data_IF_895903852361
#
_entry.id   IF_895903852361
#
_cell.length_a   1.000
_cell.length_b   1.000
_cell.length_c   1.000
_cell.angle_alpha   90.00
_cell.angle_beta   90.00
_cell.angle_gamma   90.00
#
_symmetry.space_group_name_H-M   'P 1'
#
loop_
_entity.id
_entity.type
_entity.pdbx_description
1 polymer ?
#
# COMPACT_ATOMS: atom_id res chain seq x y z
N UNK A 1 17.80 10.15 26.19
CA UNK A 1 18.01 8.65 26.13
C UNK A 1 16.78 8.48 24.91
N UNK A 2 17.21 8.29 23.66
CA UNK A 2 15.54 7.82 22.94
C UNK A 2 14.91 6.59 23.51
N UNK A 3 13.50 6.56 23.51
CA UNK A 3 12.83 5.03 23.99
C UNK A 3 13.08 4.32 23.32
N UNK A 4 13.67 2.85 23.18
CA UNK A 4 13.99 2.16 22.30
C UNK A 4 12.30 1.78 21.64
N UNK A 5 12.51 1.60 20.44
CA UNK A 5 11.24 1.18 19.71
C UNK A 5 10.46 -0.24 19.55
N UNK A 6 9.37 0.26 20.17
CA UNK A 6 8.54 -1.55 20.72
C UNK A 6 8.28 -2.79 19.50
N UNK A 7 8.92 -2.02 18.36
CA UNK A 7 8.86 -2.65 16.73
C UNK A 7 10.07 -2.68 16.90
N UNK A 8 10.81 -4.57 16.88
CA UNK A 8 12.38 -4.63 17.03
C UNK A 8 12.73 -4.85 15.10
N UNK A 9 11.56 -4.69 14.55
CA UNK A 9 12.06 -4.46 12.81
C UNK A 9 12.73 -3.33 12.50
N UNK A 10 12.21 -2.37 13.32
CA UNK A 10 12.27 -0.54 13.06
C UNK A 10 13.59 -0.21 13.17
N UNK A 11 14.78 -1.00 14.02
CA UNK A 11 16.34 -1.30 13.85
C UNK A 11 16.64 -1.40 12.73
N UNK A 12 16.55 -2.56 12.49
CA UNK A 12 16.38 -3.59 10.95
C UNK A 12 16.17 -2.72 9.56
N UNK A 13 15.05 -2.14 9.80
CA UNK A 13 15.43 -1.45 8.41
C UNK A 13 16.51 -0.03 8.19
N UNK A 14 16.66 0.41 9.41
CA UNK A 14 17.38 1.84 9.35
C UNK A 14 18.95 1.34 9.23
N UNK A 15 19.21 0.01 9.44
CA UNK A 15 20.54 -0.43 9.04
C UNK A 15 20.60 -1.30 7.66
N UNK A 16 19.08 -1.23 6.69
CA UNK A 16 19.17 -2.36 5.53
C UNK A 16 19.86 -1.04 4.88
N UNK A 17 20.17 -1.93 3.71
CA UNK A 17 21.86 -1.19 2.44
C UNK A 17 21.43 -2.08 0.98
N UNK A 18 20.65 -3.46 1.21
CA UNK A 18 20.81 -4.37 0.23
C UNK A 18 19.61 -3.44 -1.14
N UNK A 19 19.39 -4.41 -1.84
CA UNK A 19 18.68 -4.12 -2.79
C UNK A 19 16.99 -4.96 -2.58
N UNK A 20 16.15 -4.17 -3.28
CA UNK A 20 15.03 -4.85 -3.39
C UNK A 20 15.50 -6.55 -4.18
N UNK A 21 14.28 -7.27 -3.00
CA UNK A 21 14.95 -8.77 -3.16
C UNK A 21 13.82 -9.50 -4.15
N UNK A 22 13.23 -8.86 -4.74
CA UNK A 22 12.17 -8.99 -6.02
C UNK A 22 12.07 -8.81 -7.38
N UNK A 23 11.48 -9.02 -8.04
CA UNK A 23 11.62 -8.30 -9.38
C UNK A 23 10.62 -6.98 -9.67
N UNK A 24 11.63 -6.29 -10.52
CA UNK A 24 10.43 -4.70 -10.61
C UNK A 24 11.00 -4.78 -11.83
N UNK A 25 9.50 -4.65 -12.62
CA UNK A 25 9.07 -4.45 -14.24
C UNK A 25 8.44 -3.47 -14.16
N UNK A 26 9.06 -2.87 -14.95
CA UNK A 26 8.24 -1.53 -15.92
C UNK A 26 8.34 -1.50 -17.37
N UNK A 27 7.23 -1.99 -17.55
CA UNK A 27 6.47 -2.19 -19.09
C UNK A 27 6.16 -1.20 -19.60
N UNK A 28 7.25 -0.97 -20.97
CA UNK A 28 7.04 0.52 -21.76
C UNK A 28 5.86 0.48 -22.28
N UNK A 29 4.96 -0.85 -22.99
CA UNK A 29 3.80 -0.57 -23.81
C UNK A 29 2.49 -0.69 -22.72
N UNK A 30 2.36 0.65 -22.49
CA UNK A 30 1.12 0.97 -21.31
C UNK A 30 0.01 -0.10 -21.82
N UNK A 31 -0.12 -0.54 -23.23
CA UNK A 31 -1.27 -1.81 -23.15
C UNK A 31 -1.18 -3.15 -22.72
N UNK A 32 -0.28 -3.59 -22.66
CA UNK A 32 0.55 -4.85 -22.41
C UNK A 32 0.40 -4.67 -20.64
N UNK A 33 0.84 -3.76 -20.35
CA UNK A 33 0.81 -3.39 -18.47
C UNK A 33 -0.41 -3.10 -18.29
N UNK A 34 -1.31 -2.62 -18.91
CA UNK A 34 -2.78 -2.75 -18.64
C UNK A 34 -3.43 -3.98 -18.74
N UNK A 35 -3.16 -4.58 -19.61
CA UNK A 35 -3.58 -5.71 -19.56
C UNK A 35 -3.67 -7.01 -18.33
N UNK A 36 -2.02 -6.99 -18.17
CA UNK A 36 -1.76 -7.15 -16.84
C UNK A 36 -2.11 -7.02 -15.54
N UNK A 37 -2.10 -5.71 -15.75
CA UNK A 37 -3.46 -5.24 -14.40
C UNK A 37 -4.67 -6.10 -14.38
N UNK A 38 -5.31 -5.98 -15.35
CA UNK A 38 -6.61 -6.53 -15.61
C UNK A 38 -6.88 -7.81 -14.91
N UNK A 39 -5.56 -8.53 -15.68
CA UNK A 39 -5.46 -10.17 -15.61
C UNK A 39 -4.97 -10.27 -13.70
N UNK A 40 -4.27 -9.68 -13.60
CA UNK A 40 -4.30 -9.98 -11.88
C UNK A 40 -5.41 -9.33 -11.31
N UNK A 41 -5.97 -8.19 -11.31
CA UNK A 41 -7.20 -7.98 -10.95
C UNK A 41 -8.33 -9.40 -11.08
N UNK A 42 -8.37 -10.08 -11.68
CA UNK A 42 -9.59 -11.08 -12.35
C UNK A 42 -8.57 -12.49 -11.51
N UNK A 43 -7.32 -12.45 -11.57
CA UNK A 43 -6.76 -13.92 -11.40
C UNK A 43 -7.03 -14.97 -9.74
N UNK A 44 -7.11 -16.01 -10.22
CA UNK A 44 -7.42 -17.19 -9.45
C UNK A 44 -6.29 -16.85 -8.01
N UNK A 45 -7.19 -17.08 -6.98
CA UNK A 45 -6.50 -16.82 -5.24
C UNK A 45 -5.81 -18.05 -5.59
N UNK A 46 -5.64 -19.04 -6.00
CA UNK A 46 -4.71 -20.21 -5.92
C UNK A 46 -4.30 -20.36 -7.14
N UNK A 47 -3.03 -21.15 -7.62
CA UNK A 47 -2.63 -21.50 -8.91
C UNK A 47 -1.75 -22.70 -8.30
N UNK A 48 -2.06 -23.65 -8.70
CA UNK A 48 -1.30 -25.07 -8.11
C UNK A 48 -1.32 -25.46 -6.61
N UNK A 49 -2.40 -24.77 -5.57
CA UNK A 49 -2.42 -24.75 -4.50
C UNK A 49 -0.89 -23.55 -3.93
N UNK A 50 -0.61 -22.85 -4.53
CA UNK A 50 0.16 -21.45 -4.12
C UNK A 50 -0.88 -20.49 -4.00
N UNK A 51 -0.95 -19.47 -2.90
CA UNK A 51 -1.93 -18.32 -2.61
C UNK A 51 -1.00 -17.12 -3.56
N UNK A 52 -1.54 -16.34 -4.31
CA UNK A 52 -1.77 -15.38 -5.32
C UNK A 52 -1.86 -13.97 -4.86
N UNK A 53 -1.01 -13.49 -4.03
CA UNK A 53 -1.30 -11.67 -3.41
C UNK A 53 -1.06 -11.16 -4.38
N UNK A 54 -2.01 -10.65 -4.72
CA UNK A 54 -1.82 -9.37 -5.57
C UNK A 54 -2.29 -8.14 -5.02
N UNK A 55 -1.73 -7.32 -4.99
CA UNK A 55 -2.01 -6.23 -4.15
C UNK A 55 -1.89 -4.52 -5.32
N UNK A 56 -2.97 -3.63 -5.17
CA UNK A 56 -2.69 -2.35 -5.82
C UNK A 56 -2.76 -1.33 -4.93
N UNK A 57 -1.27 -0.96 -5.04
CA UNK A 57 -1.19 0.38 -4.03
C UNK A 57 -1.61 1.98 -4.82
N UNK A 58 -1.90 2.59 -3.88
CA UNK A 58 -1.74 4.43 -4.14
C UNK A 58 -1.97 4.75 -3.00
N UNK A 59 -1.20 6.46 -3.50
CA UNK A 59 -1.01 7.27 -2.33
C UNK A 59 -1.37 8.91 -2.81
N UNK A 60 -2.23 9.51 -2.23
CA UNK A 60 -2.71 11.06 -2.61
C UNK A 60 -2.64 12.14 -1.15
N UNK A 61 -2.55 12.88 -1.43
CA UNK A 61 -2.04 14.02 -0.36
C UNK A 61 -3.18 14.99 -0.90
N UNK A 62 -3.33 16.01 0.38
CA UNK A 62 -4.31 16.80 0.32
C UNK A 62 -3.69 18.29 -0.74
N UNK A 63 -4.62 19.03 -1.55
CA UNK A 63 -3.49 19.60 -2.36
C UNK A 63 -3.28 20.89 -1.74
N UNK A 64 -2.07 20.98 -1.95
CA UNK A 64 -0.72 21.74 -2.26
C UNK A 64 0.06 21.66 -3.33
N UNK A 65 -0.32 22.82 -4.62
CA UNK A 65 0.39 23.56 -5.14
C UNK A 65 1.40 21.77 -6.01
N UNK A 66 0.22 21.08 -6.65
CA UNK A 66 1.59 20.60 -7.89
C UNK A 66 2.96 20.98 -8.75
N UNK A 67 3.97 21.14 -7.70
CA UNK A 67 5.12 21.47 -8.32
C UNK A 67 6.16 21.86 -7.55
N UNK A 68 7.01 20.78 -7.54
CA UNK A 68 8.07 20.90 -7.32
C UNK A 68 9.36 22.00 -6.05
N UNK A 69 8.77 21.94 -5.02
CA UNK A 69 8.81 22.63 -3.69
C UNK A 69 9.18 22.69 -3.28
N UNK A 70 10.14 21.75 -2.10
CA UNK A 70 10.21 21.66 -0.79
C UNK A 70 9.67 22.61 0.91
N UNK A 71 9.20 23.63 -0.62
CA UNK A 71 9.00 25.21 0.81
C UNK A 71 7.49 25.19 1.27
N UNK A 72 6.82 24.28 0.63
CA UNK A 72 5.45 24.23 1.38
C UNK A 72 5.20 23.67 2.51
N UNK A 73 6.28 23.01 3.39
CA UNK A 73 5.81 22.41 4.71
C UNK A 73 4.94 21.02 4.59
N UNK A 74 5.00 20.63 5.93
CA UNK A 74 3.82 19.64 5.63
C UNK A 74 2.61 19.42 5.43
N UNK A 75 2.00 18.57 4.79
CA UNK A 75 0.42 18.62 4.28
C UNK A 75 -0.18 17.32 5.28
N UNK A 76 -1.15 17.29 5.26
CA UNK A 76 -2.19 15.79 5.28
C UNK A 76 -1.68 15.02 3.76
N UNK A 77 -2.47 13.60 4.01
CA UNK A 77 -3.15 12.79 3.26
C UNK A 77 -3.32 11.69 3.10
N UNK A 78 -3.39 10.41 2.17
CA UNK A 78 -3.29 9.06 2.72
C UNK A 78 -2.74 7.98 1.89
N UNK A 79 -3.17 6.92 2.05
CA UNK A 79 -2.32 5.60 1.00
C UNK A 79 -3.09 4.57 1.08
N UNK A 80 -3.24 4.09 0.71
CA UNK A 80 -4.21 2.54 0.33
C UNK A 80 -3.77 1.40 -0.29
N UNK A 81 -4.16 0.26 -0.30
CA UNK A 81 -3.69 -0.89 -0.91
C UNK A 81 -5.28 -1.84 -0.94
N UNK A 82 -5.45 -2.12 -2.00
CA UNK A 82 -6.39 -2.91 -2.46
C UNK A 82 -6.11 -4.39 -3.00
N UNK A 83 -6.86 -5.24 -2.37
CA UNK A 83 -6.09 -6.59 -2.84
C UNK A 83 -7.20 -7.84 -2.59
N UNK A 84 -7.00 -8.96 -3.49
CA UNK A 84 -7.94 -9.84 -2.53
C UNK A 84 -7.40 -10.69 -1.66
N UNK A 85 -7.50 -11.75 -1.00
CA UNK A 85 -7.03 -11.86 0.23
C UNK A 85 -7.59 -13.44 0.05
N UNK A 86 -6.29 -14.65 -0.32
CA UNK A 86 -6.70 -15.98 -0.95
C UNK A 86 -7.15 -16.83 0.97
N UNK A 87 -7.13 -15.99 1.49
CA UNK A 87 -7.09 -17.09 2.90
C UNK A 87 -8.27 -16.48 3.34
N UNK A 88 -9.25 -15.85 2.97
CA UNK A 88 -10.67 -16.01 3.38
C UNK A 88 -11.20 -16.37 2.39
N UNK A 89 -12.61 -17.08 2.66
CA UNK A 89 -13.60 -16.90 2.09
C UNK A 89 -14.84 -15.96 1.30
N UNK A 90 -13.60 -15.43 0.45
CA UNK A 90 -13.84 -13.84 -0.63
C UNK A 90 -14.89 -14.79 -1.56
N UNK A 91 -16.17 -15.01 -2.17
CA UNK A 91 -17.16 -15.21 -3.49
C UNK A 91 -16.46 -14.78 -4.46
N UNK A 92 -15.52 -15.48 -5.42
CA UNK A 92 -15.09 -15.06 -6.33
C UNK A 92 -15.97 -14.34 -7.73
N UNK A 93 -15.63 -12.95 -7.80
CA UNK A 93 -16.07 -12.15 -8.90
C UNK A 93 -15.55 -12.83 -9.90
N UNK A 94 -16.82 -12.94 -10.50
CA UNK A 94 -16.39 -13.30 -12.20
C UNK A 94 -17.25 -12.20 -13.19
N UNK A 95 -16.44 -11.41 -13.15
CA UNK A 95 -17.01 -10.00 -14.34
C UNK A 95 -17.87 -10.60 -15.33
N UNK A 96 -19.08 -10.50 -15.59
CA UNK A 96 -19.55 -10.72 -17.14
C UNK A 96 -19.94 -9.88 -17.73
N UNK A 97 -19.13 -8.30 -17.65
CA UNK A 97 -19.36 -7.50 -18.27
C UNK A 97 -18.01 -6.78 -19.04
N UNK A 98 -17.94 -6.68 -20.42
CA UNK A 98 -17.05 -6.32 -21.35
C UNK A 98 -15.93 -4.75 -20.68
N UNK A 99 -16.83 -4.21 -19.37
CA UNK A 99 -16.43 -2.74 -19.31
C UNK A 99 -16.82 -2.86 -18.07
N UNK A 100 -16.65 -2.98 -16.53
CA UNK A 100 -16.32 -2.81 -15.39
C UNK A 100 -15.95 -1.73 -14.67
N UNK A 101 -15.49 -0.60 -15.71
CA UNK A 101 -14.88 1.12 -15.07
C UNK A 101 -16.37 1.55 -14.65
N UNK A 102 -17.50 1.47 -15.13
CA UNK A 102 -18.83 2.65 -15.13
C UNK A 102 -19.45 2.14 -13.66
N UNK A 103 -18.63 1.53 -12.89
CA UNK A 103 -19.60 1.34 -11.60
C UNK A 103 -19.25 2.07 -10.25
N UNK A 104 -17.84 2.74 -10.55
CA UNK A 104 -17.23 3.84 -9.28
C UNK A 104 -17.96 4.92 -9.06
N UNK A 105 -19.01 5.41 -9.35
CA UNK A 105 -19.46 6.10 -9.11
C UNK A 105 -20.01 6.56 -7.20
N UNK A 106 -19.87 4.87 -7.16
CA UNK A 106 -19.99 4.59 -5.50
C UNK A 106 -19.57 3.29 -5.22
N UNK A 107 -18.66 2.53 -5.14
CA UNK A 107 -18.20 1.67 -4.76
C UNK A 107 -18.68 0.86 -3.50
N UNK A 108 -20.19 -0.02 -3.55
CA UNK A 108 -19.86 -0.47 -2.30
C UNK A 108 -19.02 -1.31 -1.44
N UNK A 109 -18.17 -0.58 -1.07
CA UNK A 109 -17.17 -1.44 0.29
C UNK A 109 -16.73 -2.15 0.98
N UNK A 110 -17.00 -3.61 1.06
CA UNK A 110 -17.34 -4.85 2.36
C UNK A 110 -16.35 -4.13 3.42
N UNK A 111 -15.64 -3.70 3.56
CA UNK A 111 -15.26 -3.16 4.91
C UNK A 111 -14.03 -1.52 4.84
N UNK A 112 -14.52 -0.44 5.54
CA UNK A 112 -13.72 0.55 5.10
C UNK A 112 -12.32 0.07 7.18
N UNK A 113 -11.55 -1.48 6.79
CA UNK A 113 -11.14 -1.28 7.33
C UNK A 113 -10.06 -0.52 7.61
N UNK A 114 -9.75 0.68 8.52
CA UNK A 114 -8.07 1.42 9.41
C UNK A 114 -7.57 0.06 9.93
N UNK A 115 -6.56 -0.04 9.51
CA UNK A 115 -5.64 -1.43 10.55
C UNK A 115 -5.37 -0.75 11.75
N UNK A 116 -6.27 -1.44 12.62
CA UNK A 116 -6.30 -2.19 14.29
C UNK A 116 -7.73 -2.32 13.91
N UNK A 117 -7.68 -3.60 15.01
CA UNK A 117 -8.86 -4.65 15.08
C UNK A 117 -10.58 -4.25 15.28
N UNK A 118 -11.31 -4.13 13.96
CA UNK A 118 -12.64 -4.01 14.61
C UNK A 118 -13.34 -5.05 14.12
N UNK A 119 -13.47 -5.93 15.18
CA UNK A 119 -14.83 -6.65 15.04
C UNK A 119 -16.03 -6.12 14.12
N UNK A 120 -16.53 -6.67 13.23
CA UNK A 120 -17.64 -6.72 12.30
C UNK A 120 -18.34 -5.26 12.31
N UNK A 121 -18.23 -4.85 10.76
CA UNK A 121 -19.37 -3.83 10.31
C UNK A 121 -19.89 -4.76 8.96
N UNK A 122 -20.62 -5.89 9.88
CA UNK A 122 -22.11 -6.56 9.23
C UNK A 122 -22.85 -6.27 10.23
N UNK A 123 -24.30 -5.20 10.25
CA UNK A 123 -25.65 -5.18 10.47
C UNK A 123 -25.49 -3.43 10.56
N UNK A 124 -26.22 -3.56 9.19
CA UNK A 124 -27.61 -2.89 9.05
C UNK A 124 -28.46 -3.68 8.71
N UNK A 125 -29.55 -4.49 9.91
CA UNK A 125 -30.54 -5.31 10.09
C UNK A 125 -31.36 -4.78 9.16
N UNK A 126 -31.92 -5.95 8.23
CA UNK A 126 -33.22 -5.99 7.80
C UNK A 126 -33.38 -5.51 6.25
N UNK A 127 -32.03 -5.75 5.42
CA UNK A 127 -32.55 -5.12 3.87
C UNK A 127 -31.68 -5.89 3.19
N UNK A 128 -32.61 -6.94 2.43
CA UNK A 128 -31.72 -8.02 1.41
C UNK A 128 -32.00 -7.04 0.65
N UNK A 129 -30.77 -6.26 -0.35
CA UNK A 129 -30.52 -5.76 -1.43
C UNK A 129 -30.41 -6.99 -2.09
N UNK A 130 -31.51 -7.54 -3.01
CA UNK A 130 -31.07 -8.42 -4.69
C UNK A 130 -30.64 -7.44 -5.44
N UNK A 131 -29.82 -6.66 -5.08
CA UNK A 131 -29.28 -6.68 -6.26
C UNK A 131 -27.69 -6.63 -7.07
N UNK A 132 -28.37 -6.74 -8.51
CA UNK A 132 -26.60 -6.87 -9.18
C UNK A 132 -25.35 -6.42 -9.08
N UNK A 133 -25.31 -5.37 -8.38
CA UNK A 133 -24.27 -4.43 -8.13
C UNK A 133 -23.40 -5.01 -6.87
N UNK A 134 -23.30 -5.99 -6.17
CA UNK A 134 -21.97 -6.51 -4.80
C UNK A 134 -20.91 -6.60 -5.67
N UNK A 135 -19.85 -5.60 -5.18
CA UNK A 135 -18.14 -5.85 -5.61
C UNK A 135 -17.62 -6.97 -4.55
N UNK A 136 -18.15 -8.00 -4.88
CA UNK A 136 -17.65 -9.03 -3.63
C UNK A 136 -15.99 -9.50 -3.03
N UNK A 137 -15.18 -8.89 -4.28
CA UNK A 137 -13.78 -9.84 -4.29
C UNK A 137 -12.53 -9.16 -3.80
N UNK A 138 -13.07 -7.98 -3.00
CA UNK A 138 -11.63 -6.83 -2.82
C UNK A 138 -11.27 -6.29 -0.97
N UNK A 139 -10.34 -6.67 -0.49
CA UNK A 139 -10.55 -5.68 0.20
C UNK A 139 -9.52 -4.56 0.50
N UNK A 140 -9.89 -4.16 0.93
CA UNK A 140 -9.48 -2.43 0.92
C UNK A 140 -9.28 -1.65 2.21
N UNK A 141 -7.55 -1.87 2.10
CA UNK A 141 -6.69 -0.97 3.61
C UNK A 141 -6.88 0.59 3.60
N UNK A 142 -7.02 1.07 4.71
CA UNK A 142 -6.95 2.45 4.26
C UNK A 142 -6.50 3.28 5.15
N UNK A 143 -5.40 3.91 5.15
CA UNK A 143 -4.56 4.67 6.42
C UNK A 143 -4.18 6.35 6.34
N UNK A 144 -4.55 7.30 6.73
CA UNK A 144 -4.34 8.50 6.88
C UNK A 144 -2.78 8.98 7.09
N UNK A 145 -2.53 10.23 6.60
CA UNK A 145 -1.18 10.68 7.18
C UNK A 145 -1.66 12.05 7.37
N UNK A 146 -0.50 12.90 8.73
CA UNK A 146 -0.95 14.44 8.63
C UNK A 146 0.23 14.92 8.71
N UNK A 147 1.46 13.96 8.32
CA UNK A 147 2.91 14.60 7.82
C UNK A 147 3.08 13.98 6.45
N UNK A 148 2.46 13.96 5.76
CA UNK A 148 3.01 13.96 4.36
C UNK A 148 3.80 15.49 3.73
N UNK A 149 5.25 14.80 2.96
CA UNK A 149 5.77 15.75 2.40
C UNK A 149 5.60 16.07 1.31
N UNK A 150 4.79 14.74 -0.02
CA UNK A 150 5.03 14.96 -1.23
C UNK A 150 4.11 13.45 -1.83
N UNK A 151 3.40 13.91 -3.02
CA UNK A 151 2.92 12.76 -3.45
C UNK A 151 3.98 11.32 -3.47
N UNK A 152 5.18 11.44 -4.20
CA UNK A 152 6.11 9.77 -3.83
C UNK A 152 6.60 9.33 -2.96
N UNK A 153 5.64 10.08 -1.69
CA UNK A 153 6.48 9.42 -0.27
C UNK A 153 4.85 8.92 0.14
N UNK A 154 3.93 9.53 -0.26
CA UNK A 154 2.50 8.54 0.03
C UNK A 154 2.64 7.19 -0.45
N UNK A 155 3.16 7.53 -1.77
CA UNK A 155 2.83 5.98 -3.07
C UNK A 155 3.99 4.93 -2.43
N UNK A 156 4.98 6.19 -2.12
CA UNK A 156 6.02 4.69 -1.14
C UNK A 156 5.73 3.98 -0.04
N UNK A 157 4.72 4.83 0.50
CA UNK A 157 4.16 4.38 1.72
C UNK A 157 3.92 3.20 1.41
N UNK A 158 2.60 3.67 0.14
CA UNK A 158 1.08 2.47 -0.23
C UNK A 158 1.79 1.14 -0.11
N UNK A 159 3.37 1.23 -1.25
CA UNK A 159 3.74 -0.02 -1.76
C UNK A 159 4.76 -0.62 -0.36
N UNK A 160 5.00 -0.03 0.38
CA UNK A 160 5.60 -0.61 1.77
C UNK A 160 4.52 -1.16 2.58
N UNK A 161 3.28 -0.85 2.71
CA UNK A 161 1.91 -1.21 3.35
C UNK A 161 2.00 -2.48 2.62
N UNK A 162 1.25 -2.60 1.14
CA UNK A 162 1.49 -3.85 0.65
C UNK A 162 2.18 -5.12 0.91
N UNK A 163 3.48 -4.77 1.24
CA UNK A 163 4.65 -5.86 1.86
C UNK A 163 4.46 -5.87 3.59
N UNK A 164 3.86 -4.91 3.97
CA UNK A 164 3.58 -5.41 5.36
C UNK A 164 2.05 -6.04 5.57
N UNK A 165 1.38 -5.84 4.53
CA UNK A 165 0.13 -6.98 4.50
C UNK A 165 0.77 -7.41 4.18
N UNK A 166 1.14 -8.39 3.26
CA UNK A 166 1.74 -9.30 3.34
C UNK A 166 2.24 -10.34 3.95
N UNK A 167 3.07 -9.68 4.31
CA UNK A 167 3.87 -10.40 5.72
C UNK A 167 2.89 -11.09 6.86
N UNK A 168 1.82 -9.86 6.77
CA UNK A 168 0.87 -10.26 7.91
C UNK A 168 0.17 -11.48 7.61
N UNK A 169 -0.32 -11.87 6.40
CA UNK A 169 -0.50 -12.95 6.15
C UNK A 169 0.24 -13.98 5.87
N UNK A 170 0.93 -13.65 5.60
CA UNK A 170 2.05 -15.31 5.50
C UNK A 170 2.55 -15.14 6.95
N UNK A 171 2.73 -14.82 7.88
CA UNK A 171 2.97 -14.76 9.23
C UNK A 171 1.11 -15.55 9.98
N UNK A 172 0.44 -14.65 9.70
CA UNK A 172 -0.47 -15.93 10.27
C UNK A 172 -1.29 -16.69 9.68
N UNK A 173 -1.25 -17.52 8.18
CA UNK A 173 -1.22 -18.29 7.46
C UNK A 173 -0.63 -19.56 7.89
N UNK A 174 0.77 -19.13 7.46
CA UNK A 174 1.78 -19.78 7.20
C UNK A 174 2.26 -20.93 6.16
N UNK A 175 1.79 -19.97 5.26
CA UNK A 175 1.57 -21.04 3.62
C UNK A 175 3.32 -21.11 3.04
N UNK A 176 2.79 -22.55 2.55
CA UNK A 176 4.70 -23.02 2.17
C UNK A 176 5.58 -22.20 1.36
N UNK A 177 4.74 -21.56 0.69
CA UNK A 177 5.55 -20.52 -0.23
C UNK A 177 4.20 -19.47 -0.97
N UNK A 178 4.38 -18.16 -1.09
CA UNK A 178 3.13 -17.35 -1.68
C UNK A 178 4.44 -16.22 -2.81
N UNK A 179 3.18 -16.18 -3.68
CA UNK A 179 3.33 -14.48 -4.75
C UNK A 179 2.80 -13.93 -4.66
N UNK A 180 3.36 -12.84 -4.32
CA UNK A 180 3.41 -11.41 -4.25
C UNK A 180 3.58 -10.47 -4.68
N UNK A 181 2.45 -9.90 -6.09
CA UNK A 181 3.23 -9.10 -6.75
C UNK A 181 2.13 -7.88 -6.31
N UNK A 182 2.91 -6.31 -6.26
CA UNK A 182 2.62 -5.06 -5.81
C UNK A 182 2.83 -4.32 -6.99
N UNK A 183 1.06 -3.78 -7.80
CA UNK A 183 0.97 -2.79 -8.77
C UNK A 183 0.89 -1.50 -8.25
N UNK A 184 1.49 -0.33 -8.90
CA UNK A 184 2.18 1.09 -8.52
C UNK A 184 1.61 1.51 -10.06
N UNK A 185 1.27 2.58 -10.03
CA UNK A 185 0.95 3.45 -11.33
C UNK A 185 2.44 4.64 -11.57
N UNK A 186 2.86 4.65 -10.39
CA UNK A 186 4.02 5.84 -9.89
C UNK A 186 5.06 5.32 -10.55
N UNK A 187 5.42 5.44 -11.66
CA UNK A 187 6.75 4.90 -12.30
C UNK A 187 8.22 6.04 -11.44
N UNK A 188 8.08 6.92 -10.44
CA UNK A 188 8.78 7.67 -9.82
C UNK A 188 9.11 6.63 -8.81
N UNK A 189 8.03 6.01 -7.83
CA UNK A 189 8.18 5.02 -7.11
C UNK A 189 9.45 3.79 -7.27
N UNK A 190 8.83 3.48 -8.53
CA UNK A 190 9.14 1.85 -8.27
C UNK A 190 10.87 2.52 -9.24
N UNK A 191 10.91 3.37 -9.75
CA UNK A 191 12.57 4.10 -10.01
C UNK A 191 13.55 4.28 -9.04
N UNK A 192 12.57 4.79 -8.04
CA UNK A 192 13.32 5.09 -6.38
C UNK A 192 13.56 3.68 -5.70
N UNK A 193 12.59 2.73 -5.78
CA UNK A 193 13.07 1.36 -4.98
C UNK A 193 14.49 1.13 -6.24
N UNK A 194 13.97 1.00 -7.09
CA UNK A 194 14.70 0.29 -8.40
C UNK A 194 16.73 0.77 -7.89
N UNK A 195 16.74 1.83 -7.45
CA UNK A 195 17.84 2.56 -7.22
C UNK A 195 18.32 2.35 -5.71
N UNK A 196 17.59 1.79 -4.67
CA UNK A 196 17.87 1.02 -3.73
C UNK A 196 18.39 2.42 -2.88
N UNK A 197 18.75 2.26 -1.54
CA UNK A 197 19.08 3.01 -0.66
C UNK A 197 20.35 4.47 -1.06
N UNK A 198 20.10 5.48 -0.93
CA UNK A 198 20.79 6.13 -1.66
C UNK A 198 21.92 6.96 -0.50
N UNK A 199 23.25 6.99 -0.72
CA UNK A 199 23.85 6.97 0.15
C UNK A 199 24.77 8.65 -0.02
N UNK A 200 24.86 8.90 1.30
CA UNK A 200 25.69 10.43 1.13
C UNK A 200 27.27 10.56 0.47
N UNK A 201 27.50 10.60 -0.43
CA UNK A 201 28.75 11.03 -1.32
C UNK A 201 29.30 11.54 0.16
N UNK A 202 30.65 11.09 0.52
CA UNK A 202 31.49 11.67 1.72
C UNK A 202 31.74 13.14 1.37
N UNK A 203 31.12 13.50 2.32
CA UNK A 203 31.05 15.34 2.90
C UNK A 203 30.29 16.01 2.44
N UNK A 204 29.09 15.29 1.90
CA UNK A 204 27.98 16.01 1.44
C UNK A 204 26.47 15.61 2.50
N UNK A 205 25.57 16.20 3.22
CA UNK A 205 24.95 16.18 3.75
C UNK A 205 23.80 15.34 3.00
N UNK A 206 22.66 14.33 3.64
CA UNK A 206 21.40 13.76 2.77
C UNK A 206 20.65 15.09 2.30
N UNK A 207 20.29 15.68 0.89
CA UNK A 207 19.06 16.45 0.50
C UNK A 207 17.88 15.83 1.66
N UNK A 208 17.00 16.90 1.82
CA UNK A 208 15.95 16.92 2.79
C UNK A 208 15.63 15.64 2.03
N UNK A 209 15.14 15.84 0.92
CA UNK A 209 14.11 14.50 -0.27
C UNK A 209 15.03 13.13 0.67
N UNK A 210 16.22 13.07 0.59
CA UNK A 210 16.95 11.29 0.46
C UNK A 210 17.09 11.20 2.47
N UNK A 211 16.75 12.20 2.99
CA UNK A 211 15.79 12.37 4.43
C UNK A 211 14.85 11.57 4.69
N UNK A 212 13.73 11.90 4.01
CA UNK A 212 12.30 11.04 4.36
C UNK A 212 12.23 10.05 3.43
N UNK A 213 12.99 10.12 2.23
CA UNK A 213 12.64 8.45 1.39
C UNK A 213 13.24 7.77 1.80
N UNK A 214 14.87 7.67 2.27
CA UNK A 214 15.32 6.35 2.45
C UNK A 214 14.73 5.45 3.54
N UNK A 215 14.24 6.29 4.62
CA UNK A 215 13.62 4.91 5.62
C UNK A 215 12.22 4.44 4.98
N UNK A 216 11.83 4.90 4.33
CA UNK A 216 10.37 4.21 3.23
C UNK A 216 11.04 2.97 2.32
N UNK A 217 12.17 3.49 1.37
CA UNK A 217 12.83 2.41 0.19
C UNK A 217 14.17 1.42 1.64
N UNK A 218 14.42 1.86 2.82
CA UNK A 218 14.75 0.71 3.43
C UNK A 218 13.95 -0.62 4.10
N UNK A 219 12.82 0.32 4.55
CA UNK A 219 11.47 -0.63 4.99
C UNK A 219 11.21 -2.01 3.69
N UNK A 220 11.10 -1.12 2.72
CA UNK A 220 10.55 -1.85 1.47
C UNK A 220 11.42 -2.98 1.16
N UNK A 221 12.70 -2.86 1.25
CA UNK A 221 14.12 -3.46 1.14
C UNK A 221 14.01 -4.29 2.46
N UNK A 222 13.87 -4.37 3.51
CA UNK A 222 13.99 -5.20 4.64
C UNK A 222 12.89 -6.17 4.53
N UNK A 223 11.68 -5.34 4.00
CA UNK A 223 10.28 -6.19 4.19
C UNK A 223 10.15 -7.22 2.70
N UNK A 224 10.73 -7.13 1.90
CA UNK A 224 10.96 -7.71 0.84
C UNK A 224 12.14 -9.05 0.76
N UNK A 225 12.90 -8.70 1.62
CA UNK A 225 13.94 -9.85 2.12
C UNK A 225 13.43 -10.47 2.99
N UNK A 226 12.51 -10.04 4.28
CA UNK A 226 11.78 -11.05 5.44
C UNK A 226 10.72 -11.81 4.35
N UNK A 227 10.05 -11.52 3.70
CA UNK A 227 8.82 -12.29 2.74
C UNK A 227 10.01 -13.26 1.36
N UNK A 228 11.26 -12.66 1.06
CA UNK A 228 11.72 -14.08 0.32
C UNK A 228 12.72 -15.01 1.01
N UNK A 229 13.13 -14.86 2.02
CA UNK A 229 13.80 -15.68 3.06
C UNK A 229 12.86 -16.29 3.41
N UNK A 230 11.54 -16.52 3.36
CA UNK A 230 10.47 -17.04 4.22
C UNK A 230 9.81 -18.03 2.39
N UNK A 231 10.29 -17.74 1.56
CA UNK A 231 10.02 -18.37 0.25
C UNK A 231 8.71 -18.48 -1.05
N UNK A 232 8.76 -16.76 -0.16
CA UNK A 232 7.68 -16.11 -1.18
C UNK A 232 8.17 -15.38 -2.54
N UNK A 233 7.94 -15.86 -4.03
CA UNK A 233 7.91 -14.52 -5.07
C UNK A 233 7.55 -13.24 -4.61
N UNK A 234 8.69 -12.57 -5.48
CA UNK A 234 7.99 -11.51 -5.29
C UNK A 234 8.14 -10.61 -6.49
N UNK A 235 7.33 -9.57 -6.81
CA UNK A 235 7.55 -8.65 -7.97
C UNK A 235 6.46 -7.27 -7.47
N UNK A 236 7.35 -6.59 -7.92
CA UNK A 236 7.23 -4.73 -8.06
C UNK A 236 6.39 -4.31 -9.75
N UNK A 237 5.28 -4.17 -9.60
CA UNK A 237 5.16 -4.04 -11.50
C UNK A 237 4.60 -2.70 -11.68
N UNK A 238 5.15 -2.08 -12.60
CA UNK A 238 4.09 -0.71 -12.85
C UNK A 238 2.70 -1.15 -13.58
N UNK A 239 2.03 -0.21 -13.75
CA UNK A 239 1.09 -0.36 -14.49
C UNK A 239 0.37 1.04 -14.61
N UNK A 240 -0.51 1.58 -15.84
CA UNK A 240 -1.26 2.66 -15.99
C UNK A 240 -1.86 2.95 -14.70
N UNK A 241 -2.10 4.30 -14.51
CA UNK A 241 -3.13 4.11 -13.87
C UNK A 241 -4.74 4.42 -13.81
N UNK A 242 -5.57 4.21 -13.20
CA UNK A 242 -7.00 3.32 -13.78
C UNK A 242 -7.02 2.17 -14.76
N UNK A 243 -5.97 1.32 -15.08
CA UNK A 243 -6.23 0.65 -16.13
C UNK A 243 -7.02 -0.65 -15.92
N UNK A 244 -7.31 -0.53 -14.77
CA UNK A 244 -7.97 -2.27 -14.49
C UNK A 244 -9.11 -1.64 -13.21
N UNK A 245 -9.69 -2.95 -12.78
CA UNK A 245 -10.35 -2.58 -11.58
C UNK A 245 -9.70 -2.30 -10.27
N UNK A 246 -8.90 -3.58 -9.97
CA UNK A 246 -7.91 -3.01 -8.78
C UNK A 246 -6.90 -1.41 -8.60
N UNK A 247 -6.21 -1.12 -9.40
CA UNK A 247 -5.89 0.35 -9.80
C UNK A 247 -7.02 1.20 -9.85
N UNK A 248 -7.89 1.36 -10.90
CA UNK A 248 -9.15 1.88 -9.93
C UNK A 248 -9.51 1.91 -8.58
N UNK A 249 -9.88 1.18 -7.89
CA UNK A 249 -10.44 0.62 -6.50
C UNK A 249 -8.83 1.33 -5.78
N UNK A 250 -7.86 1.37 -5.72
CA UNK A 250 -6.86 1.85 -5.43
C UNK A 250 -6.90 3.37 -5.48
N UNK A 251 -6.67 3.86 -6.72
CA UNK A 251 -6.65 5.68 -6.58
C UNK A 251 -7.83 6.26 -6.00
N UNK A 252 -9.19 5.54 -6.33
CA UNK A 252 -10.48 6.29 -5.66
C UNK A 252 -10.07 5.93 -4.23
N UNK A 253 -9.97 5.08 -3.77
CA UNK A 253 -9.63 5.03 -2.41
C UNK A 253 -8.62 5.78 -1.73
N UNK A 254 -7.52 5.85 -2.14
CA UNK A 254 -6.25 6.87 -2.18
C UNK A 254 -6.86 8.60 -1.48
N UNK A 255 -8.42 9.11 -2.51
CA UNK A 255 -8.23 10.11 -2.38
C UNK A 255 -9.42 10.13 -1.49
N UNK A 256 -10.62 9.15 -0.51
CA UNK A 256 -11.21 8.76 0.25
C UNK A 256 -10.90 9.69 1.70
N UNK A 257 -9.97 10.33 1.73
CA UNK A 257 -9.06 10.47 3.05
C UNK A 257 -10.15 12.28 2.88
N UNK A 258 -10.12 12.61 2.13
CA UNK A 258 -11.16 14.09 2.32
C UNK A 258 -12.39 13.80 2.57
N UNK A 259 -13.07 12.80 2.45
CA UNK A 259 -14.27 12.48 3.02
C UNK A 259 -14.12 12.42 4.78
N UNK A 260 -13.29 12.16 5.23
CA UNK A 260 -13.21 11.96 6.61
C UNK A 260 -13.17 13.02 7.69
N UNK A 261 -13.98 14.32 7.01
CA UNK A 261 -13.61 15.57 7.88
C UNK A 261 -12.79 16.49 7.98
N UNK A 262 -12.96 17.17 8.73
CA UNK A 262 -11.67 18.39 9.33
C UNK A 262 -10.89 17.67 10.31
N UNK A 263 -9.54 17.19 9.91
CA UNK A 263 -8.84 16.32 10.72
C UNK A 263 -8.87 17.42 12.25
N UNK A 264 -9.81 17.17 13.48
CA UNK A 264 -9.83 17.06 14.96
C UNK A 264 -8.92 16.09 15.09
N UNK A 265 -7.83 16.65 15.63
CA UNK A 265 -6.24 16.06 15.97
C UNK A 265 -6.18 14.81 16.09
N UNK A 266 -7.39 13.58 16.20
CA UNK A 266 -7.07 12.15 17.03
C UNK A 266 -7.10 11.07 16.20
N UNK A 267 -8.38 11.24 14.98
CA UNK A 267 -8.97 10.11 14.68
C UNK A 267 -8.25 9.16 13.83
N UNK A 268 -7.06 9.43 13.02
CA UNK A 268 -6.55 9.83 11.54
C UNK A 268 -5.22 9.24 11.99
N UNK A 269 -4.41 9.88 12.27
CA UNK A 269 -3.21 9.71 12.55
C UNK A 269 -3.36 8.41 13.84
N UNK A 270 -1.96 7.55 13.51
CA UNK A 270 -1.66 6.52 14.57
C UNK A 270 -1.02 7.06 15.79
N UNK A 271 -0.76 8.19 15.66
CA UNK A 271 0.18 9.38 16.71
C UNK A 271 0.17 9.03 18.11
N UNK A 272 -1.45 8.88 18.39
CA UNK A 272 -1.67 8.75 19.80
C UNK A 272 -1.50 7.05 20.25
N UNK A 273 -1.26 6.38 19.10
CA UNK A 273 -0.80 4.51 19.48
C UNK A 273 0.30 4.85 19.77
N UNK A 274 0.74 2.98 20.34
CA UNK A 274 2.13 2.29 21.19
C UNK A 274 2.59 1.67 19.69
N UNK A 275 4.01 2.48 19.10
CA UNK A 275 4.57 2.58 17.86
C UNK A 275 4.14 1.02 17.44
N UNK A 276 4.06 -0.35 18.08
CA UNK A 276 3.74 -1.96 18.15
C UNK A 276 2.20 -2.04 17.66
N UNK A 277 1.86 -1.18 18.08
CA UNK A 277 -0.03 -1.16 17.67
C UNK A 277 -0.17 -0.63 16.42
N UNK A 278 1.11 0.17 15.82
CA UNK A 278 0.28 1.18 14.40
C UNK A 278 0.42 -0.33 13.33
N UNK A 279 -0.57 0.26 12.54
CA UNK A 279 -0.44 -0.71 11.39
C UNK A 279 0.06 0.28 9.95
N UNK A 280 0.13 1.76 9.91
CA UNK A 280 0.11 2.48 9.09
C UNK A 280 1.87 2.57 8.90
N UNK A 281 2.59 2.84 8.03
CA UNK A 281 4.01 2.63 7.95
C UNK A 281 4.02 4.18 8.03
N UNK A 282 3.74 5.07 7.86
CA UNK A 282 3.95 6.57 7.45
C UNK A 282 4.39 7.12 9.22
N UNK A 283 3.28 6.64 9.61
CA UNK A 283 2.80 7.13 11.31
C UNK A 283 4.15 6.26 12.38
N UNK A 284 4.38 5.17 11.60
CA UNK A 284 5.55 4.44 12.26
C UNK A 284 6.83 5.48 12.21
N UNK A 285 7.01 5.47 11.10
CA UNK A 285 8.77 5.98 10.32
C UNK A 285 8.42 7.72 10.97
N UNK A 286 7.72 8.57 10.78
CA UNK A 286 7.51 10.11 10.87
C UNK A 286 8.19 9.76 12.30
N UNK A 287 8.22 9.00 13.35
CA UNK A 287 8.10 9.36 14.69
C UNK A 287 9.71 9.01 14.79
N UNK A 288 10.13 8.21 14.14
CA UNK A 288 11.52 7.80 14.65
C UNK A 288 12.47 8.68 13.27
N UNK A 289 11.74 9.65 12.54
CA UNK A 289 12.46 11.09 11.84
C UNK A 289 12.51 11.90 12.83
N UNK A 290 12.00 12.29 13.13
CA UNK A 290 11.57 13.54 14.22
C UNK A 290 12.86 13.33 15.48
N UNK A 291 13.55 12.73 15.60
CA UNK A 291 14.70 12.29 16.90
C UNK A 291 16.03 13.42 15.93
#
# INVERSE_FOLDING_TARGET
SPTPSPDPRIALWKDERRSFAGFITINQDKATAARTAHMASQTSLFISGVPQLKFFGDGSIKNGSSSSRPEHGWTTGGYRVAFRNPFEDTVQFVSRDENPIRFLEHPSVNAYQQGIDNDYVLEEEGEIYDGPSRLVDFTILCFGVKKAFSIPQVELAAVSQCLETAIRLYDEHHPPTSVVTIFSDSTCVINRIKRGVLACRRGTKLTLWNKFFNPLVQTIIWQSHYLRDRGCELELAWNPRCSALGPSIADAAATSWKEWGEPEETKWSQGNLSLDVRDGIMDKLNETTNE
#
